data_IF_493646929472
#
_entry.id   IF_493646929472
#
_cell.length_a   1.000
_cell.length_b   1.000
_cell.length_c   1.000
_cell.angle_alpha   90.00
_cell.angle_beta   90.00
_cell.angle_gamma   90.00
#
_symmetry.space_group_name_H-M   'P 1'
#
loop_
_entity.id
_entity.type
_entity.pdbx_description
1 polymer ?
#
# COMPACT_ATOMS: atom_id res chain seq x y z
N UNK A 1 77.27 29.71 64.91
CA UNK A 1 76.56 29.42 63.30
C UNK A 1 77.39 28.37 62.64
N UNK A 2 76.72 27.38 61.86
CA UNK A 2 75.26 27.14 61.49
C UNK A 2 75.04 25.72 61.48
N UNK A 3 73.88 25.40 61.91
CA UNK A 3 72.67 24.37 61.63
C UNK A 3 73.09 23.86 59.89
N UNK A 4 73.28 22.46 59.89
CA UNK A 4 72.04 22.31 58.71
C UNK A 4 71.84 20.51 58.85
N UNK A 5 70.80 20.61 58.53
CA UNK A 5 70.13 19.04 59.37
C UNK A 5 69.83 18.19 58.27
N UNK A 6 69.75 16.61 58.99
CA UNK A 6 69.56 15.80 58.41
C UNK A 6 68.17 15.57 58.53
N UNK A 7 68.47 14.79 56.74
CA UNK A 7 67.13 13.90 57.08
C UNK A 7 67.07 12.59 56.08
N UNK A 8 66.62 11.82 56.13
CA UNK A 8 66.69 10.11 56.28
C UNK A 8 66.35 9.39 55.17
N UNK A 9 66.68 8.00 54.96
CA UNK A 9 65.62 7.06 54.91
C UNK A 9 65.40 6.68 53.14
N UNK A 10 65.61 5.72 52.67
CA UNK A 10 65.35 5.03 51.20
C UNK A 10 64.18 4.31 52.13
N UNK A 11 63.28 4.89 51.21
CA UNK A 11 62.37 3.53 51.13
C UNK A 11 61.77 2.93 50.05
N UNK A 12 61.60 1.12 50.22
CA UNK A 12 61.71 0.76 48.58
C UNK A 12 60.35 0.75 48.11
N UNK A 13 60.58 0.08 47.01
CA UNK A 13 59.52 0.02 46.16
C UNK A 13 58.57 -0.78 46.41
N UNK A 14 57.09 -0.08 46.81
CA UNK A 14 56.17 -1.17 47.00
C UNK A 14 55.18 -1.14 45.66
N UNK A 15 55.35 -2.57 44.77
CA UNK A 15 54.47 -2.68 43.70
C UNK A 15 53.01 -2.24 44.34
N UNK A 16 52.32 -1.53 43.76
CA UNK A 16 50.83 -1.64 43.73
C UNK A 16 50.23 -2.64 43.35
N UNK A 17 49.40 -2.97 43.91
CA UNK A 17 48.06 -4.06 44.61
C UNK A 17 47.55 -4.29 42.83
N UNK A 18 47.45 -5.43 41.96
CA UNK A 18 46.65 -5.83 40.89
C UNK A 18 45.47 -5.76 41.56
N UNK A 19 45.17 -4.25 40.60
CA UNK A 19 43.46 -4.08 40.14
C UNK A 19 43.11 -5.33 39.75
N UNK A 20 42.22 -6.39 39.66
CA UNK A 20 41.68 -6.90 39.00
C UNK A 20 40.43 -6.39 38.87
N UNK A 21 40.36 -5.65 37.38
CA UNK A 21 39.41 -4.98 36.76
C UNK A 21 38.67 -6.35 36.91
N UNK A 22 37.53 -6.08 37.12
CA UNK A 22 36.17 -7.34 36.98
C UNK A 22 35.31 -7.11 35.86
N UNK A 23 35.80 -8.09 34.45
CA UNK A 23 35.88 -7.69 33.29
C UNK A 23 34.49 -7.83 33.04
N UNK A 24 33.65 -7.08 32.62
CA UNK A 24 32.23 -6.29 32.39
C UNK A 24 31.84 -7.67 31.65
N UNK A 25 30.99 -8.71 32.15
CA UNK A 25 30.56 -9.55 30.90
C UNK A 25 29.47 -9.00 30.62
N UNK A 26 29.47 -9.07 29.02
CA UNK A 26 28.21 -8.65 28.15
C UNK A 26 27.01 -9.18 28.85
N UNK A 27 25.95 -8.12 28.75
CA UNK A 27 24.46 -8.48 28.92
C UNK A 27 23.33 -7.80 28.22
N UNK A 28 22.49 -8.12 27.85
CA UNK A 28 21.39 -7.47 27.26
C UNK A 28 20.86 -7.79 28.91
N UNK A 29 20.23 -6.05 28.96
CA UNK A 29 19.45 -5.59 30.31
C UNK A 29 18.08 -5.47 30.27
N UNK A 30 17.82 -4.76 29.29
CA UNK A 30 16.02 -4.50 28.57
C UNK A 30 15.64 -4.79 27.44
N UNK A 31 14.45 -4.63 27.26
CA UNK A 31 14.02 -4.66 25.95
C UNK A 31 12.47 -4.25 25.83
N UNK A 32 12.28 -3.02 25.58
CA UNK A 32 11.12 -2.24 24.70
C UNK A 32 10.59 -2.35 24.07
N UNK A 33 9.32 -3.26 23.69
CA UNK A 33 8.52 -2.29 22.40
C UNK A 33 8.25 -1.08 22.29
N UNK A 34 7.84 -0.44 20.45
CA UNK A 34 7.51 0.55 20.20
C UNK A 34 6.55 1.62 21.50
N UNK A 35 5.83 0.82 21.78
CA UNK A 35 4.59 1.52 23.14
C UNK A 35 5.64 1.92 24.48
N UNK A 36 7.10 1.52 24.82
CA UNK A 36 7.86 1.41 26.14
C UNK A 36 7.12 0.77 26.92
N UNK A 37 6.61 -0.66 26.71
CA UNK A 37 6.10 -1.47 27.70
C UNK A 37 7.73 -2.81 27.45
N UNK A 38 8.01 -3.07 28.65
CA UNK A 38 9.25 -3.83 29.02
C UNK A 38 8.75 -5.04 28.51
N UNK A 39 9.55 -5.78 27.82
CA UNK A 39 9.38 -7.24 27.84
C UNK A 39 10.55 -7.99 27.84
N UNK A 40 9.88 -9.04 29.11
CA UNK A 40 10.80 -9.58 29.87
C UNK A 40 10.99 -11.08 28.89
N UNK A 41 12.05 -11.63 29.28
CA UNK A 41 12.92 -12.78 28.32
C UNK A 41 12.14 -13.93 28.10
N UNK A 42 11.61 -14.40 26.77
CA UNK A 42 10.48 -15.48 26.51
C UNK A 42 9.18 -14.54 26.39
N UNK A 43 9.09 -13.15 26.67
CA UNK A 43 7.86 -12.46 26.41
C UNK A 43 7.23 -12.18 25.37
N UNK A 44 6.06 -11.54 25.02
CA UNK A 44 5.50 -11.41 23.51
C UNK A 44 5.52 -9.51 23.46
N UNK A 45 6.08 -9.83 21.74
CA UNK A 45 5.64 -7.76 21.82
C UNK A 45 4.66 -8.28 20.31
N UNK A 46 3.28 -7.62 20.67
CA UNK A 46 2.74 -6.93 19.38
C UNK A 46 3.11 -5.99 18.41
N UNK A 47 4.10 -5.25 18.59
CA UNK A 47 4.39 -3.83 17.70
C UNK A 47 5.66 -4.41 17.61
N UNK A 48 5.79 -4.10 16.17
CA UNK A 48 7.22 -4.47 15.30
C UNK A 48 8.72 -3.96 15.93
N UNK A 49 8.56 -2.74 16.67
CA UNK A 49 9.88 -2.38 17.08
C UNK A 49 10.00 -2.47 18.65
N UNK A 50 11.26 -2.87 18.70
CA UNK A 50 12.06 -3.10 19.58
C UNK A 50 13.00 -2.16 20.40
N UNK A 51 13.70 -1.50 21.15
CA UNK A 51 14.49 -0.88 22.00
C UNK A 51 15.56 -1.77 22.89
N UNK A 52 16.54 -2.37 22.42
CA UNK A 52 17.07 -3.38 23.41
C UNK A 52 18.25 -2.47 23.69
N UNK A 53 18.39 -2.63 25.25
CA UNK A 53 19.62 -2.19 26.15
C UNK A 53 20.41 -2.80 26.79
N UNK A 54 21.88 -2.96 27.02
CA UNK A 54 22.86 -3.91 27.61
C UNK A 54 24.02 -2.94 27.87
N UNK A 55 24.67 -4.06 28.71
CA UNK A 55 25.82 -3.20 29.36
C UNK A 55 27.36 -4.09 29.29
N UNK A 56 28.56 -3.89 29.08
CA UNK A 56 29.49 -4.54 28.85
C UNK A 56 30.71 -3.46 28.88
N UNK A 57 32.00 -4.26 28.22
CA UNK A 57 33.04 -3.40 28.65
C UNK A 57 33.09 -2.28 27.62
N UNK A 58 33.36 -1.09 28.89
CA UNK A 58 33.62 0.20 27.25
C UNK A 58 34.24 0.62 26.61
N UNK A 59 34.17 1.62 24.94
CA UNK A 59 34.69 1.42 24.19
C UNK A 59 35.32 0.21 23.29
N UNK A 60 34.35 -1.19 23.40
CA UNK A 60 34.73 -2.37 22.84
C UNK A 60 33.54 -2.38 21.21
N UNK A 61 33.68 -2.74 20.44
CA UNK A 61 32.37 -2.67 20.11
C UNK A 61 31.56 -3.62 19.85
N UNK A 62 30.37 -3.74 19.95
CA UNK A 62 29.11 -5.06 20.36
C UNK A 62 28.40 -5.17 18.68
N UNK A 63 28.26 -6.25 18.68
CA UNK A 63 26.96 -7.13 17.87
C UNK A 63 26.14 -7.53 18.00
N UNK A 64 24.76 -7.35 17.57
CA UNK A 64 23.34 -7.39 17.79
C UNK A 64 23.29 -8.95 16.96
N UNK A 65 22.75 -10.05 17.22
CA UNK A 65 22.58 -11.06 16.63
C UNK A 65 20.89 -11.44 16.80
N UNK A 66 20.14 -12.30 15.64
CA UNK A 66 18.97 -12.90 16.56
C UNK A 66 19.43 -14.52 15.32
N UNK A 67 19.21 -15.29 16.39
CA UNK A 67 19.32 -16.55 16.10
C UNK A 67 20.50 -17.15 15.13
N UNK A 68 21.63 -16.51 15.76
CA UNK A 68 23.10 -16.55 14.99
C UNK A 68 23.22 -15.64 13.90
N UNK A 69 22.11 -14.77 13.02
CA UNK A 69 22.18 -13.82 11.94
C UNK A 69 22.34 -12.49 12.76
N UNK A 70 23.50 -12.04 11.95
CA UNK A 70 23.97 -10.84 12.45
C UNK A 70 23.21 -9.83 11.75
N UNK A 71 22.65 -8.90 13.02
CA UNK A 71 21.58 -8.04 12.69
C UNK A 71 22.45 -6.73 12.61
N UNK A 72 23.05 -5.83 13.58
CA UNK A 72 23.86 -4.18 13.60
C UNK A 72 24.75 -4.31 14.77
N UNK A 73 25.53 -3.50 14.26
CA UNK A 73 26.80 -3.53 14.88
C UNK A 73 27.38 -1.83 15.61
N UNK A 74 27.74 -1.78 16.93
CA UNK A 74 27.62 -0.72 17.68
C UNK A 74 28.74 -0.84 18.28
N UNK A 75 29.05 0.18 19.30
CA UNK A 75 30.24 0.52 20.32
C UNK A 75 29.35 0.52 21.22
N UNK A 76 29.81 0.30 22.58
CA UNK A 76 29.77 0.11 24.35
C UNK A 76 30.59 1.92 24.53
N UNK A 77 29.36 2.26 24.77
CA UNK A 77 29.66 3.88 25.53
C UNK A 77 30.70 4.15 26.81
N UNK A 78 30.84 4.78 27.09
CA UNK A 78 32.17 5.03 28.02
C UNK A 78 31.97 4.97 29.37
N UNK A 79 29.84 4.48 29.46
CA UNK A 79 29.40 4.44 30.58
C UNK A 79 29.35 3.07 31.06
N UNK A 80 29.68 1.96 29.95
CA UNK A 80 29.08 0.68 29.93
C UNK A 80 27.90 0.43 29.30
N UNK A 81 26.77 1.36 28.67
CA UNK A 81 26.07 0.68 28.03
C UNK A 81 26.31 0.49 26.36
N UNK A 82 25.08 0.42 25.77
CA UNK A 82 24.77 0.24 24.73
C UNK A 82 23.43 0.34 24.40
N UNK A 83 23.30 0.53 23.08
CA UNK A 83 21.84 0.55 22.59
C UNK A 83 21.19 0.00 21.34
N UNK A 84 20.22 -1.09 20.83
CA UNK A 84 19.54 -1.27 19.39
C UNK A 84 18.35 -1.05 18.97
N UNK A 85 18.43 -0.15 18.55
CA UNK A 85 17.01 -0.25 17.52
C UNK A 85 16.54 -0.65 16.49
N UNK A 86 15.65 -1.78 16.57
CA UNK A 86 15.10 -2.36 15.71
C UNK A 86 13.55 -1.81 15.57
N UNK A 87 13.42 -2.10 14.38
CA UNK A 87 12.20 -1.34 13.31
C UNK A 87 11.12 -2.30 12.51
N UNK A 88 11.42 -3.47 12.06
CA UNK A 88 10.75 -4.08 11.49
C UNK A 88 10.47 -5.77 11.52
N UNK A 89 10.94 -5.67 12.82
CA UNK A 89 10.39 -7.06 13.31
C UNK A 89 8.91 -7.65 12.68
N UNK A 90 9.36 -9.25 12.12
CA UNK A 90 8.48 -9.79 11.44
C UNK A 90 7.55 -10.75 12.45
N UNK A 91 6.67 -11.55 12.47
CA UNK A 91 6.12 -12.21 13.59
C UNK A 91 7.15 -13.48 13.50
N UNK A 92 6.99 -14.30 14.70
CA UNK A 92 7.74 -15.53 15.44
C UNK A 92 8.74 -15.11 16.26
N UNK A 93 9.38 -16.03 16.57
CA UNK A 93 10.37 -15.99 17.84
C UNK A 93 11.47 -15.30 17.49
N UNK A 94 11.89 -14.32 18.29
CA UNK A 94 13.39 -14.12 17.87
C UNK A 94 14.46 -14.41 19.43
N UNK A 95 16.13 -14.92 19.11
CA UNK A 95 16.71 -15.23 20.03
C UNK A 95 17.88 -14.13 19.70
N UNK A 96 17.68 -12.95 21.46
CA UNK A 96 18.32 -11.89 20.81
C UNK A 96 20.13 -11.93 21.60
N UNK A 97 20.99 -12.16 20.84
CA UNK A 97 22.53 -12.05 21.34
C UNK A 97 23.21 -11.04 21.00
N UNK A 98 24.19 -10.65 22.25
CA UNK A 98 25.23 -9.52 21.87
C UNK A 98 26.48 -10.77 22.27
N UNK A 99 27.83 -9.97 20.85
CA UNK A 99 28.54 -10.60 21.38
C UNK A 99 29.71 -9.08 21.05
N UNK A 100 30.73 -9.07 21.99
CA UNK A 100 31.83 -7.84 22.02
C UNK A 100 33.56 -7.92 21.07
N UNK A 101 33.79 -6.93 20.99
CA UNK A 101 34.87 -7.37 20.32
C UNK A 101 36.28 -8.35 21.07
N UNK A 102 35.81 -8.35 21.99
CA UNK A 102 36.94 -9.08 22.79
C UNK A 102 36.56 -10.92 22.74
N UNK A 103 35.60 -10.93 22.50
CA UNK A 103 34.70 -12.61 21.76
C UNK A 103 33.94 -13.07 22.73
N UNK A 104 33.59 -12.52 23.74
CA UNK A 104 32.21 -12.32 24.78
C UNK A 104 30.96 -12.29 24.64
N UNK A 105 30.14 -13.46 24.69
CA UNK A 105 28.93 -13.56 24.44
C UNK A 105 27.96 -13.11 25.91
N UNK A 106 26.70 -12.61 25.34
CA UNK A 106 25.45 -12.41 26.17
C UNK A 106 24.88 -13.69 26.45
N UNK A 107 24.07 -13.73 27.59
CA UNK A 107 23.05 -14.73 27.58
C UNK A 107 21.86 -14.43 26.52
N UNK A 108 21.25 -15.14 26.00
CA UNK A 108 19.91 -14.71 24.97
C UNK A 108 18.80 -14.14 25.51
N UNK A 109 18.36 -13.43 24.58
CA UNK A 109 17.27 -12.75 25.26
C UNK A 109 15.90 -13.34 24.35
N UNK A 110 15.18 -14.17 24.41
CA UNK A 110 14.09 -14.38 23.81
C UNK A 110 12.67 -13.62 24.05
N UNK A 111 12.23 -13.28 22.64
CA UNK A 111 10.75 -12.50 22.16
C UNK A 111 10.44 -13.15 21.29
N UNK A 112 9.04 -12.94 21.04
CA UNK A 112 7.93 -13.68 20.75
C UNK A 112 7.08 -12.66 20.15
N UNK A 113 7.30 -12.15 19.12
CA UNK A 113 6.68 -11.28 17.82
C UNK A 113 5.24 -11.78 17.70
N UNK A 114 4.14 -11.13 17.94
CA UNK A 114 2.98 -11.21 17.89
C UNK A 114 2.43 -10.16 17.35
N UNK A 115 3.57 -9.60 16.10
CA UNK A 115 2.62 -8.35 15.51
C UNK A 115 1.40 -8.88 13.93
N UNK A 116 0.92 -8.08 14.25
CA UNK A 116 -0.31 -8.30 12.99
C UNK A 116 -0.18 -8.28 12.26
N UNK A 117 -0.68 -9.07 11.08
CA UNK A 117 -0.28 -9.28 9.54
C UNK A 117 -1.65 -8.24 8.64
N UNK A 118 -1.16 -7.79 7.72
CA UNK A 118 -2.39 -6.98 7.10
C UNK A 118 -2.73 -7.92 5.97
N UNK A 119 -4.10 -7.51 5.85
CA UNK A 119 -4.88 -8.29 5.08
C UNK A 119 -5.51 -8.11 4.05
N UNK A 120 -6.13 -8.11 2.87
CA UNK A 120 -7.20 -7.82 2.37
C UNK A 120 -8.12 -8.70 2.74
N UNK A 121 -9.86 -8.49 3.01
CA UNK A 121 -10.58 -9.12 3.18
C UNK A 121 -11.52 -9.12 1.84
N UNK A 122 -12.11 -8.15 1.73
CA UNK A 122 -13.00 -8.03 0.28
C UNK A 122 -12.54 -7.01 -0.39
N UNK A 123 -12.58 -7.40 -1.62
CA UNK A 123 -12.43 -5.87 -2.66
C UNK A 123 -14.01 -6.17 -3.72
N UNK A 124 -14.76 -4.94 -3.10
CA UNK A 124 -15.97 -4.55 -4.20
C UNK A 124 -15.72 -3.78 -5.35
N UNK A 125 -16.51 -4.25 -6.56
CA UNK A 125 -17.13 -3.03 -7.12
C UNK A 125 -18.00 -2.43 -6.66
N UNK A 126 -18.08 -0.82 -7.73
CA UNK A 126 -19.24 0.14 -7.07
C UNK A 126 -20.76 -0.55 -7.14
N UNK A 127 -21.09 -1.39 -7.53
CA UNK A 127 -22.18 -2.14 -7.25
C UNK A 127 -22.53 -3.36 -5.68
N UNK A 128 -21.45 -2.69 -4.88
CA UNK A 128 -21.22 -3.67 -3.38
C UNK A 128 -21.10 -4.88 -3.85
N UNK A 129 -21.23 -5.44 -5.13
CA UNK A 129 -20.52 -7.01 -4.89
C UNK A 129 -19.60 -7.84 -4.67
N UNK A 130 -18.77 -8.53 -4.06
CA UNK A 130 -17.57 -8.47 -3.69
C UNK A 130 -16.79 -9.04 -5.09
N UNK A 131 -15.60 -8.72 -5.42
CA UNK A 131 -15.01 -9.69 -6.02
C UNK A 131 -13.92 -10.53 -5.98
N UNK A 132 -13.97 -11.72 -6.11
CA UNK A 132 -13.37 -12.86 -5.55
C UNK A 132 -11.60 -13.06 -5.93
N UNK A 133 -11.18 -13.46 -5.51
CA UNK A 133 -9.53 -13.66 -5.41
C UNK A 133 -9.25 -14.35 -7.28
N UNK A 134 -9.22 -14.15 -8.02
CA UNK A 134 -8.35 -14.68 -9.55
C UNK A 134 -9.71 -14.47 -10.36
N UNK A 135 -10.91 -13.52 -9.64
CA UNK A 135 -11.76 -12.76 -10.49
C UNK A 135 -11.63 -11.85 -11.77
N UNK A 136 -12.66 -12.18 -12.79
CA UNK A 136 -12.69 -10.47 -13.83
C UNK A 136 -13.63 -9.79 -12.98
N UNK A 137 -13.30 -8.57 -13.75
CA UNK A 137 -14.21 -6.95 -13.09
C UNK A 137 -14.06 -6.43 -14.68
N UNK A 138 -15.26 -5.44 -14.41
CA UNK A 138 -15.52 -4.72 -15.68
C UNK A 138 -15.26 -3.49 -14.85
N UNK A 139 -15.39 -3.47 -13.59
CA UNK A 139 -15.12 -2.30 -13.03
C UNK A 139 -14.07 -1.84 -12.69
N UNK A 140 -13.54 -0.66 -12.67
CA UNK A 140 -12.18 0.30 -12.67
C UNK A 140 -11.92 1.04 -11.53
N UNK A 141 -13.48 1.15 -10.48
CA UNK A 141 -13.19 2.07 -9.76
C UNK A 141 -13.76 0.59 -8.63
N UNK A 142 -12.68 0.39 -7.81
CA UNK A 142 -12.32 -0.58 -6.82
C UNK A 142 -12.52 0.19 -5.10
N UNK A 143 -13.67 -0.45 -4.61
CA UNK A 143 -13.29 -0.91 -3.00
C UNK A 143 -12.48 -1.85 -2.20
N UNK A 144 -11.81 -1.11 -1.00
CA UNK A 144 -10.94 -2.24 -0.10
C UNK A 144 -11.55 -2.68 1.23
N UNK A 145 -11.49 -3.18 1.77
CA UNK A 145 -11.19 -3.29 3.41
C UNK A 145 -10.39 -4.42 3.28
N UNK A 146 -10.11 -4.27 4.73
CA UNK A 146 -9.18 -4.99 5.47
C UNK A 146 -8.91 -5.02 6.68
N UNK A 147 -7.56 -5.47 7.40
CA UNK A 147 -6.71 -5.68 8.70
C UNK A 147 -5.73 -5.38 8.62
N UNK A 148 -5.39 -4.57 9.61
CA UNK A 148 -3.88 -4.45 9.84
C UNK A 148 -3.42 -3.96 11.25
N UNK A 149 -2.27 -3.58 11.65
CA UNK A 149 -2.08 -3.34 13.34
C UNK A 149 -2.69 -2.02 13.71
N UNK A 150 -3.23 -2.12 14.78
CA UNK A 150 -4.06 -0.82 15.08
C UNK A 150 -3.06 0.47 15.44
N UNK A 151 -4.23 1.05 14.90
CA UNK A 151 -3.48 2.58 15.44
C UNK A 151 -2.24 2.91 14.38
N UNK A 152 -2.35 2.10 13.55
CA UNK A 152 -0.62 2.15 12.54
C UNK A 152 -1.01 2.69 11.11
N UNK A 153 -0.46 2.67 10.11
CA UNK A 153 -0.67 2.39 8.81
C UNK A 153 -0.05 1.32 8.09
N UNK A 154 -1.28 1.14 7.18
CA UNK A 154 -0.33 0.09 5.67
C UNK A 154 -0.39 0.61 4.67
N UNK A 155 -0.32 0.22 3.81
CA UNK A 155 0.33 0.55 2.42
C UNK A 155 -0.49 -0.48 1.61
N UNK A 156 -1.21 0.45 0.59
CA UNK A 156 -2.16 -0.87 -0.46
C UNK A 156 -1.22 -0.29 -1.65
N UNK A 157 -0.90 -1.46 -2.38
CA UNK A 157 -0.02 -2.14 -3.53
C UNK A 157 -0.99 -2.25 -4.45
N UNK A 158 -0.70 -2.11 -5.67
CA UNK A 158 -1.16 -2.64 -6.81
C UNK A 158 0.24 -3.24 -7.94
N UNK A 159 0.65 -4.82 -7.56
CA UNK A 159 1.74 -5.26 -8.29
C UNK A 159 2.89 -4.72 -7.31
N UNK A 160 3.63 -3.46 -8.58
CA UNK A 160 5.03 -2.99 -7.81
C UNK A 160 4.52 -1.46 -7.38
N UNK A 161 3.03 -1.07 -7.53
CA UNK A 161 2.79 0.76 -7.61
C UNK A 161 2.24 0.84 -6.41
N UNK A 162 2.31 1.84 -5.39
CA UNK A 162 2.03 2.31 -4.21
C UNK A 162 0.80 2.95 -4.81
N UNK A 163 -0.42 1.95 -4.43
CA UNK A 163 -1.97 3.42 -4.56
C UNK A 163 -2.06 4.02 -3.63
N UNK A 164 -2.08 3.79 -2.19
CA UNK A 164 -2.58 4.60 -1.01
C UNK A 164 -1.72 3.85 0.35
N UNK A 165 -1.22 4.97 1.45
CA UNK A 165 -1.13 4.62 2.27
C UNK A 165 -2.78 5.35 3.60
N UNK A 166 -2.69 4.36 4.38
CA UNK A 166 -4.27 3.96 4.90
C UNK A 166 -4.03 4.00 6.41
N UNK A 167 -4.52 4.72 7.10
CA UNK A 167 -4.46 4.34 8.74
C UNK A 167 -5.39 3.55 8.75
N UNK A 168 -5.01 2.34 9.96
CA UNK A 168 -5.30 1.54 10.57
C UNK A 168 -6.07 1.91 11.85
N UNK A 169 -7.60 1.56 12.08
CA UNK A 169 -8.50 2.26 13.28
C UNK A 169 -8.01 1.14 14.53
N UNK A 170 -8.27 1.68 15.57
CA UNK A 170 -8.38 1.19 16.46
C UNK A 170 -8.70 -0.05 17.54
N UNK A 171 -9.59 -0.51 16.42
CA UNK A 171 -10.01 -2.29 16.15
C UNK A 171 -9.69 -2.92 15.11
N UNK A 172 -8.54 -2.45 14.51
CA UNK A 172 -7.41 -2.94 13.19
C UNK A 172 -8.13 -3.06 12.06
N UNK A 173 -9.05 -2.09 11.43
CA UNK A 173 -9.54 -2.32 9.89
C UNK A 173 -9.69 -0.72 9.25
N UNK A 174 -9.02 -0.99 8.46
CA UNK A 174 -9.15 0.23 7.18
C UNK A 174 -9.73 -0.07 5.90
N UNK A 175 -10.04 1.15 5.44
CA UNK A 175 -10.74 1.02 3.91
C UNK A 175 -10.49 1.53 2.98
N UNK A 176 -10.54 1.56 1.83
CA UNK A 176 -9.90 2.27 0.56
C UNK A 176 -10.59 2.19 -0.67
N UNK A 177 -10.90 3.86 -1.21
CA UNK A 177 -11.14 3.72 -2.53
C UNK A 177 -10.61 3.73 -3.79
N UNK A 178 -9.98 3.22 -4.96
CA UNK A 178 -9.53 3.42 -6.41
C UNK A 178 -10.13 3.66 -6.69
N UNK A 179 -10.21 4.92 -7.44
CA UNK A 179 -10.97 5.92 -8.40
C UNK A 179 -10.50 4.59 -9.55
N UNK A 180 -10.00 4.64 -10.13
CA UNK A 180 -9.30 4.09 -11.32
C UNK A 180 -7.85 3.07 -11.22
N UNK A 181 -8.22 1.62 -11.80
CA UNK A 181 -7.30 0.64 -12.45
C UNK A 181 -8.06 0.74 -13.74
N UNK A 182 -6.52 0.39 -14.23
CA UNK A 182 -6.38 0.24 -16.05
C UNK A 182 -6.66 -0.77 -16.12
N UNK A 183 -6.84 -1.67 -17.44
CA UNK A 183 -7.44 -2.75 -17.52
C UNK A 183 -6.17 -3.51 -17.91
N UNK A 184 -6.49 -4.90 -17.21
CA UNK A 184 -5.08 -5.34 -16.91
C UNK A 184 -5.19 -6.72 -15.89
N UNK A 185 -4.43 -7.18 -15.93
CA UNK A 185 -4.07 -8.06 -14.32
C UNK A 185 -3.31 -7.02 -12.92
N UNK A 186 -3.92 -7.49 -11.81
CA UNK A 186 -3.68 -6.40 -10.57
C UNK A 186 -3.78 -7.45 -9.69
N UNK A 187 -2.65 -7.26 -8.98
CA UNK A 187 -2.38 -8.16 -7.59
C UNK A 187 -2.01 -7.57 -6.54
N UNK A 188 -3.25 -7.07 -5.57
CA UNK A 188 -3.20 -6.23 -5.06
C UNK A 188 -2.85 -6.69 -3.55
N UNK A 189 -1.79 -6.32 -2.88
CA UNK A 189 -1.19 -6.14 -1.41
C UNK A 189 -1.68 -5.25 -0.41
N UNK A 190 -1.58 -5.34 0.59
CA UNK A 190 -1.65 -4.78 1.87
C UNK A 190 -0.28 -5.15 3.03
N UNK A 191 0.17 -3.54 3.01
CA UNK A 191 1.47 -3.92 3.51
C UNK A 191 1.72 -3.12 4.39
N UNK A 192 2.53 -3.52 5.60
CA UNK A 192 2.44 -2.94 7.26
C UNK A 192 3.93 -2.78 7.12
N UNK A 193 3.63 -1.44 8.20
CA UNK A 193 5.09 -0.27 8.25
C UNK A 193 6.62 -1.63 8.20
N UNK A 194 5.86 -2.62 8.74
CA UNK A 194 7.81 -3.28 9.12
C UNK A 194 8.24 -4.41 7.78
N UNK A 195 7.27 -3.84 6.67
CA UNK A 195 7.44 -4.73 5.49
C UNK A 195 6.33 -6.43 5.35
N UNK A 196 5.92 -6.24 6.28
CA UNK A 196 4.96 -7.69 5.97
C UNK A 196 3.98 -7.72 5.44
N UNK A 197 3.92 -8.14 4.66
CA UNK A 197 2.91 -8.08 2.80
C UNK A 197 1.46 -9.06 2.91
N UNK A 198 0.45 -9.06 2.95
CA UNK A 198 -0.73 -9.80 2.65
C UNK A 198 -0.63 -10.54 1.61
N UNK A 199 -1.03 -11.61 1.49
CA UNK A 199 -1.19 -12.71 0.18
C UNK A 199 -1.97 -11.55 -0.62
N UNK A 200 -1.47 -11.41 -1.96
CA UNK A 200 -1.91 -10.92 -2.88
C UNK A 200 -3.39 -11.56 -3.37
N UNK A 201 -4.39 -10.26 -3.68
CA UNK A 201 -5.63 -10.98 -4.16
C UNK A 201 -5.70 -10.12 -5.63
N UNK A 202 -5.66 -11.05 -6.94
CA UNK A 202 -5.22 -10.94 -8.01
C UNK A 202 -6.90 -11.06 -8.72
N UNK A 203 -6.89 -9.29 -9.75
CA UNK A 203 -8.39 -9.21 -10.36
C UNK A 203 -7.87 -9.26 -11.80
N UNK A 204 -8.64 -9.92 -12.44
CA UNK A 204 -8.35 -8.94 -14.50
C UNK A 204 -9.49 -8.12 -14.21
N UNK A 205 -9.00 -7.19 -14.76
CA UNK A 205 -10.04 -5.55 -15.19
C UNK A 205 -10.15 -5.70 -16.58
N UNK A 206 -11.46 -5.90 -17.03
CA UNK A 206 -11.48 -5.82 -18.19
C UNK A 206 -12.30 -4.38 -18.96
N UNK A 207 -11.41 -4.22 -19.86
CA UNK A 207 -11.84 -3.01 -20.74
C UNK A 207 -13.29 -3.00 -21.24
N UNK A 208 -14.39 -1.94 -20.93
CA UNK A 208 -15.58 -1.72 -21.76
C UNK A 208 -15.68 -0.81 -22.65
N UNK A 209 -15.42 -1.65 -24.02
CA UNK A 209 -15.60 -0.42 -25.10
C UNK A 209 -16.50 0.47 -25.37
N UNK A 210 -15.91 2.05 -25.48
CA UNK A 210 -17.28 2.84 -25.69
C UNK A 210 -17.85 2.50 -27.20
N UNK A 211 -19.33 2.60 -27.04
CA UNK A 211 -19.83 2.07 -28.68
C UNK A 211 -21.31 2.66 -28.53
N UNK A 212 -21.57 2.70 -29.98
CA UNK A 212 -22.48 3.11 -30.60
C UNK A 212 -23.34 1.84 -31.32
N UNK A 213 -24.54 1.36 -31.20
CA UNK A 213 -24.97 0.24 -31.68
C UNK A 213 -26.09 0.33 -31.97
N UNK A 214 -27.02 1.29 -32.47
CA UNK A 214 -28.09 1.04 -32.89
C UNK A 214 -28.78 3.08 -32.90
N UNK A 215 -29.30 3.01 -33.93
CA UNK A 215 -29.97 4.60 -34.37
C UNK A 215 -31.36 4.34 -34.50
N UNK A 216 -32.23 4.72 -33.94
CA UNK A 216 -33.60 4.24 -34.11
C UNK A 216 -34.57 5.69 -34.27
N UNK A 217 -35.01 5.52 -35.39
CA UNK A 217 -36.12 6.90 -36.13
C UNK A 217 -37.51 7.29 -34.90
N UNK A 218 -37.96 8.43 -35.09
CA UNK A 218 -39.39 8.38 -34.24
C UNK A 218 -40.35 7.43 -34.14
N UNK A 219 -40.14 6.66 -34.97
CA UNK A 219 -41.31 5.32 -35.04
C UNK A 219 -40.48 4.25 -34.23
N UNK A 220 -39.56 4.13 -33.43
CA UNK A 220 -38.55 3.24 -33.01
C UNK A 220 -38.11 1.88 -34.25
N UNK A 221 -38.08 2.34 -35.79
CA UNK A 221 -37.65 1.70 -36.34
C UNK A 221 -35.62 1.65 -36.51
N UNK A 222 -35.19 0.84 -36.95
CA UNK A 222 -33.99 0.92 -37.09
C UNK A 222 -33.26 1.51 -38.28
N UNK A 223 -32.59 2.49 -37.75
CA UNK A 223 -31.65 3.38 -39.05
C UNK A 223 -30.52 2.91 -39.10
N UNK A 224 -30.45 1.99 -40.15
CA UNK A 224 -28.58 1.56 -40.56
C UNK A 224 -27.75 2.51 -40.88
N UNK A 225 -26.46 2.32 -40.43
CA UNK A 225 -25.44 2.89 -40.73
C UNK A 225 -25.03 3.13 -41.78
N UNK A 226 -25.18 4.47 -42.35
CA UNK A 226 -24.86 4.83 -43.96
C UNK A 226 -26.81 4.88 -44.85
N UNK A 227 -27.41 4.26 -43.76
CA UNK A 227 -29.01 5.09 -44.11
C UNK A 227 -29.28 6.54 -44.46
N UNK A 228 -31.02 7.02 -44.83
CA UNK A 228 -31.57 8.27 -45.00
C UNK A 228 -32.50 8.04 -44.10
N UNK A 229 -33.05 9.12 -43.62
CA UNK A 229 -34.09 9.01 -42.85
C UNK A 229 -34.86 10.52 -42.89
N UNK A 230 -36.16 10.64 -43.06
CA UNK A 230 -36.80 12.28 -42.91
C UNK A 230 -36.80 12.32 -41.50
N UNK A 231 -36.83 11.58 -40.21
CA UNK A 231 -36.75 11.92 -39.22
C UNK A 231 -35.87 13.06 -38.70
N UNK A 232 -35.84 13.55 -37.72
CA UNK A 232 -35.12 14.63 -37.44
C UNK A 232 -35.03 14.80 -35.78
N UNK A 233 -35.60 13.71 -35.37
CA UNK A 233 -35.34 13.23 -34.14
C UNK A 233 -34.88 11.78 -33.86
N UNK A 234 -33.73 11.30 -34.05
CA UNK A 234 -33.59 10.05 -33.65
C UNK A 234 -32.76 9.77 -32.20
N UNK A 235 -33.14 8.06 -31.97
CA UNK A 235 -32.85 7.41 -30.57
C UNK A 235 -31.37 6.94 -30.51
N UNK A 236 -30.35 7.16 -29.84
CA UNK A 236 -28.97 6.61 -30.34
C UNK A 236 -28.81 5.31 -28.65
N UNK A 237 -28.46 4.22 -29.33
CA UNK A 237 -28.41 3.30 -27.80
C UNK A 237 -26.71 2.94 -28.32
N UNK A 238 -26.48 2.85 -26.91
CA UNK A 238 -24.92 2.07 -27.19
C UNK A 238 -24.24 1.77 -25.55
N UNK A 239 -23.04 1.51 -25.89
CA UNK A 239 -22.85 0.74 -24.41
C UNK A 239 -21.10 1.79 -24.08
N UNK A 240 -21.48 1.63 -22.80
CA UNK A 240 -19.97 2.18 -22.00
C UNK A 240 -19.59 1.59 -20.77
N UNK A 241 -18.08 1.48 -19.56
CA UNK A 241 -18.19 1.68 -18.85
C UNK A 241 -19.25 2.00 -17.93
N UNK A 242 -19.38 1.23 -16.55
CA UNK A 242 -19.88 1.50 -15.79
C UNK A 242 -19.80 3.11 -14.75
N UNK A 243 -21.67 3.15 -15.28
CA UNK A 243 -22.08 5.15 -14.99
C UNK A 243 -21.05 5.73 -15.79
N UNK A 244 -20.48 5.37 -16.56
CA UNK A 244 -19.14 6.48 -17.97
C UNK A 244 -20.48 7.73 -18.00
N UNK A 245 -20.11 8.45 -17.87
CA UNK A 245 -20.41 10.02 -18.49
C UNK A 245 -19.75 10.51 -20.10
N UNK A 246 -20.80 11.17 -20.97
CA UNK A 246 -20.02 11.30 -22.10
C UNK A 246 -21.12 12.25 -22.78
N UNK A 247 -20.54 12.55 -23.95
CA UNK A 247 -21.21 12.95 -25.05
C UNK A 247 -21.57 12.55 -26.03
N UNK A 248 -22.76 12.78 -26.98
CA UNK A 248 -22.76 11.99 -28.49
C UNK A 248 -22.35 13.25 -29.24
N UNK A 249 -21.42 13.18 -29.91
CA UNK A 249 -20.43 14.52 -30.73
C UNK A 249 -20.80 13.58 -32.24
N UNK A 250 -20.70 15.12 -32.89
CA UNK A 250 -20.68 15.09 -34.38
C UNK A 250 -19.57 15.75 -34.94
N UNK A 251 -19.12 15.99 -35.94
CA UNK A 251 -18.19 16.76 -36.71
C UNK A 251 -18.24 18.63 -36.41
N UNK A 252 -19.55 19.05 -36.40
CA UNK A 252 -20.13 20.12 -36.11
C UNK A 252 -20.23 20.65 -34.63
N UNK A 253 -19.29 19.61 -33.38
CA UNK A 253 -19.41 19.54 -31.66
C UNK A 253 -20.37 18.47 -31.16
N UNK A 254 -20.79 18.72 -29.84
CA UNK A 254 -21.57 18.11 -28.91
C UNK A 254 -23.19 18.01 -29.01
N UNK A 255 -23.63 17.50 -28.91
CA UNK A 255 -25.14 17.25 -29.60
C UNK A 255 -25.94 16.64 -28.10
N UNK A 256 -25.15 15.59 -27.53
CA UNK A 256 -26.32 15.42 -26.43
C UNK A 256 -25.40 14.65 -25.47
N UNK A 257 -25.66 14.93 -23.96
CA UNK A 257 -24.59 13.74 -22.87
C UNK A 257 -25.21 12.66 -22.87
N UNK A 258 -24.65 11.70 -22.53
CA UNK A 258 -25.35 10.68 -22.24
C UNK A 258 -24.34 9.76 -20.78
N UNK A 259 -25.16 8.97 -20.10
CA UNK A 259 -24.32 8.39 -18.70
C UNK A 259 -24.86 6.86 -18.96
N UNK A 260 -24.04 5.96 -18.85
CA UNK A 260 -24.48 4.59 -18.77
C UNK A 260 -25.09 4.43 -17.50
N UNK A 261 -26.20 3.21 -17.95
CA UNK A 261 -26.93 3.06 -16.15
C UNK A 261 -25.79 1.82 -15.89
N UNK A 262 -26.34 0.81 -14.98
CA UNK A 262 -25.20 -0.12 -13.76
C UNK A 262 -25.34 -1.02 -14.91
N UNK A 263 -25.42 -1.47 -15.88
CA UNK A 263 -25.22 -2.24 -17.27
C UNK A 263 -24.44 -2.38 -17.99
N UNK A 264 -24.08 -0.77 -18.06
CA UNK A 264 -23.26 -0.23 -18.61
C UNK A 264 -23.96 -0.09 -20.69
N UNK A 265 -25.17 0.12 -20.35
CA UNK A 265 -25.82 0.71 -21.22
C UNK A 265 -26.40 2.04 -21.35
N UNK A 266 -26.19 2.76 -22.56
CA UNK A 266 -27.09 3.91 -22.53
C UNK A 266 -27.70 4.27 -23.57
N UNK A 267 -28.72 5.46 -23.66
CA UNK A 267 -29.51 5.98 -24.67
C UNK A 267 -30.05 7.21 -24.52
N UNK A 268 -29.83 7.90 -25.87
CA UNK A 268 -30.05 9.29 -26.06
C UNK A 268 -30.56 9.68 -27.08
N UNK A 269 -31.67 10.13 -26.42
CA UNK A 269 -32.65 11.06 -27.41
C UNK A 269 -31.99 12.35 -28.31
N UNK A 270 -31.84 12.82 -29.48
CA UNK A 270 -31.48 14.07 -30.52
C UNK A 270 -32.79 14.35 -30.99
N UNK A 271 -32.34 16.07 -30.97
CA UNK A 271 -33.90 16.19 -31.66
C UNK A 271 -32.69 17.17 -32.15
N UNK A 272 -34.07 17.57 -33.73
CA UNK A 272 -33.60 18.84 -34.18
C UNK A 272 -32.21 19.27 -35.25
N UNK A 273 -32.45 17.40 -35.71
CA UNK A 273 -31.09 17.10 -36.46
C UNK A 273 -31.80 17.80 -37.84
N UNK A 274 -30.61 18.51 -38.40
CA UNK A 274 -30.60 19.03 -39.73
C UNK A 274 -30.67 18.12 -40.86
N UNK A 275 -31.43 18.73 -41.89
CA UNK A 275 -30.95 17.96 -43.22
C UNK A 275 -29.49 17.84 -43.92
N UNK A 276 -28.90 16.89 -43.53
CA UNK A 276 -27.37 16.66 -43.60
C UNK A 276 -26.95 14.99 -43.53
N UNK A 277 -25.91 15.04 -43.67
CA UNK A 277 -25.10 13.86 -43.14
C UNK A 277 -24.89 14.08 -41.79
N UNK A 278 -25.02 13.12 -40.97
CA UNK A 278 -24.72 13.30 -39.21
C UNK A 278 -23.88 12.03 -39.15
N UNK A 279 -22.62 12.36 -38.47
CA UNK A 279 -22.01 11.19 -38.15
C UNK A 279 -21.94 11.59 -36.57
N UNK A 280 -22.19 10.62 -35.93
CA UNK A 280 -22.56 10.89 -34.74
C UNK A 280 -21.41 9.43 -33.59
N UNK A 281 -20.84 10.32 -32.80
CA UNK A 281 -19.68 9.32 -32.22
C UNK A 281 -20.04 9.60 -30.84
N UNK A 282 -19.59 8.72 -29.72
CA UNK A 282 -20.03 8.93 -27.73
C UNK A 282 -17.87 9.34 -28.15
N UNK A 283 -18.35 10.12 -27.04
CA UNK A 283 -16.78 10.71 -26.15
C UNK A 283 -17.06 10.33 -24.86
N UNK A 284 -16.19 9.94 -24.14
CA UNK A 284 -16.07 9.62 -22.75
C UNK A 284 -14.80 10.42 -22.11
N UNK A 285 -14.20 10.93 -22.00
CA UNK A 285 -12.92 11.68 -21.59
C UNK A 285 -12.13 11.44 -23.21
N UNK A 286 -11.25 10.68 -23.12
CA UNK A 286 -10.10 10.70 -24.22
C UNK A 286 -10.95 9.38 -25.14
N UNK A 287 -11.62 8.74 -24.62
CA UNK A 287 -12.37 7.86 -25.30
C UNK A 287 -13.07 8.13 -26.64
N UNK A 288 -13.15 7.66 -27.60
CA UNK A 288 -14.29 7.67 -28.61
C UNK A 288 -14.59 6.24 -29.44
N UNK A 289 -15.96 5.92 -29.59
CA UNK A 289 -16.60 5.13 -30.46
C UNK A 289 -15.94 5.38 -31.72
N UNK A 290 -16.18 4.22 -32.41
CA UNK A 290 -16.28 4.32 -33.67
C UNK A 290 -17.37 4.82 -34.25
N UNK A 291 -17.18 5.65 -35.99
CA UNK A 291 -18.73 6.52 -36.22
C UNK A 291 -19.40 5.56 -36.27
N UNK A 292 -21.06 6.33 -36.18
CA UNK A 292 -21.89 5.67 -37.10
C UNK A 292 -22.76 6.85 -37.68
N UNK A 293 -22.80 6.68 -39.41
CA UNK A 293 -23.61 7.84 -40.12
C UNK A 293 -24.95 7.87 -40.54
N UNK A 294 -25.41 8.63 -40.70
CA UNK A 294 -27.05 8.50 -40.99
C UNK A 294 -27.18 10.01 -42.14
N UNK A 295 -27.90 10.15 -43.11
CA UNK A 295 -28.18 11.23 -43.66
C UNK A 295 -30.23 11.52 -43.28
N UNK A 296 -29.97 12.10 -42.76
CA UNK A 296 -31.18 13.35 -42.56
C UNK A 296 -31.52 14.38 -43.93
N UNK A 297 -32.62 13.65 -44.56
CA UNK A 297 -33.73 14.57 -45.58
C UNK A 297 -34.81 15.24 -45.40
N UNK A 298 -35.06 15.99 -45.97
CA UNK A 298 -36.12 17.26 -45.70
C UNK A 298 -37.21 16.52 -46.04
N UNK A 299 -38.57 16.73 -45.20
CA UNK A 299 -39.03 15.60 -44.58
C UNK A 299 -40.38 15.83 -46.15
N UNK A 300 -39.92 15.92 -46.85
CA UNK A 300 -41.19 16.54 -48.12
C UNK A 300 -40.29 15.50 -49.84
N UNK A 301 -39.41 15.02 -49.44
CA UNK A 301 -38.82 14.12 -50.20
C UNK A 301 -39.27 12.73 -49.89
N UNK A 302 -40.42 12.43 -50.25
CA UNK A 302 -40.73 10.63 -50.52
C UNK A 302 -40.55 10.54 -52.16
#
# INVERSE_FOLDING_TARGET
MTDQEKFPGAHALTQSPNKQSREMEPRISSVRNGDGVEIEPGGISKNAYLRIRGEAEPGQSVELFDGGHFLERSIVYEDGHFEFHMTKQKRGERHYKVLTGNGQESETWAVFMDVAAARILWVTGPDGVPIEDGSLTRFNALNFVGEGEPSTQVELWDNDELLQTLNVDPSGHWSAFVEYVAPGNHAFTAVERNGDASLPHHIRVVAVELTLQFVYGESFRLIGNHETTADTSVTIAGTAGFKAKGHIVDYDGELAPFEADENGIFTVRLRNLQPKVHTFRAKSGDQLSSTLVIRVISPTQR
#
